data_IF_542521729454
#
_entry.id   IF_542521729454
#
_cell.length_a   1.000
_cell.length_b   1.000
_cell.length_c   1.000
_cell.angle_alpha   90.00
_cell.angle_beta   90.00
_cell.angle_gamma   90.00
#
_symmetry.space_group_name_H-M   'P 1'
#
loop_
_entity.id
_entity.type
_entity.pdbx_description
1 polymer ?
#
# COMPACT_ATOMS: atom_id res chain seq x y z
N UNK A 1 64.33 -14.84 -28.40
CA UNK A 1 63.80 -13.41 -28.13
C UNK A 1 62.55 -12.84 -29.18
N UNK A 2 61.29 -12.75 -28.64
CA UNK A 2 60.26 -12.11 -28.86
C UNK A 2 59.21 -13.29 -29.46
N UNK A 3 58.17 -13.70 -28.88
CA UNK A 3 56.85 -13.03 -29.08
C UNK A 3 55.92 -13.27 -27.86
N UNK A 4 55.29 -12.01 -27.69
CA UNK A 4 53.64 -12.57 -27.20
C UNK A 4 52.94 -12.85 -28.06
N UNK A 5 52.06 -14.24 -27.70
CA UNK A 5 50.83 -14.46 -28.07
C UNK A 5 50.26 -15.16 -27.13
N UNK A 6 49.05 -14.27 -26.54
CA UNK A 6 47.43 -14.97 -26.97
C UNK A 6 47.17 -16.37 -27.28
N UNK A 7 46.54 -17.28 -26.35
CA UNK A 7 45.67 -17.09 -26.16
C UNK A 7 45.23 -18.23 -24.88
N UNK A 8 45.06 -18.17 -23.44
CA UNK A 8 44.70 -19.44 -22.83
C UNK A 8 43.20 -18.97 -22.50
N UNK A 9 42.72 -19.98 -22.93
CA UNK A 9 41.21 -20.48 -22.68
C UNK A 9 40.28 -20.68 -21.49
N UNK A 10 41.92 -21.38 -20.61
CA UNK A 10 40.86 -20.80 -19.12
C UNK A 10 40.86 -20.35 -18.12
N UNK A 11 41.60 -19.40 -18.71
CA UNK A 11 40.65 -18.00 -18.13
C UNK A 11 39.45 -16.77 -18.28
N UNK A 12 39.11 -17.74 -19.69
CA UNK A 12 37.89 -16.83 -20.38
C UNK A 12 36.80 -18.27 -20.04
N UNK A 13 37.20 -19.38 -19.57
CA UNK A 13 36.25 -20.18 -18.66
C UNK A 13 35.91 -20.01 -17.23
N UNK A 14 36.80 -19.67 -16.84
CA UNK A 14 37.33 -18.70 -15.01
C UNK A 14 36.05 -17.81 -15.04
N UNK A 15 35.96 -16.99 -16.16
CA UNK A 15 34.71 -15.82 -16.35
C UNK A 15 33.33 -15.98 -16.53
N UNK A 16 33.66 -17.13 -17.30
CA UNK A 16 31.85 -17.65 -17.96
C UNK A 16 31.80 -18.52 -16.38
N UNK A 17 32.27 -18.97 -15.51
CA UNK A 17 31.83 -19.86 -14.29
C UNK A 17 31.54 -18.61 -13.06
N UNK A 18 32.36 -17.37 -13.49
CA UNK A 18 31.28 -16.14 -12.44
C UNK A 18 30.53 -15.55 -13.27
N UNK A 19 29.69 -15.95 -14.11
CA UNK A 19 28.29 -15.94 -14.68
C UNK A 19 27.31 -16.42 -13.62
N UNK A 20 27.68 -17.60 -12.51
CA UNK A 20 26.80 -18.89 -12.54
C UNK A 20 26.17 -18.74 -10.91
N UNK A 21 26.59 -17.29 -9.94
CA UNK A 21 26.41 -17.82 -8.50
C UNK A 21 25.75 -16.27 -8.13
N UNK A 22 25.27 -14.79 -8.72
CA UNK A 22 24.80 -13.76 -8.21
C UNK A 22 24.13 -13.52 -9.25
N UNK A 23 22.71 -13.70 -9.72
CA UNK A 23 21.82 -13.05 -9.62
C UNK A 23 21.11 -11.84 -10.39
N UNK A 24 21.98 -11.87 -11.73
CA UNK A 24 21.09 -10.35 -12.61
C UNK A 24 20.19 -11.22 -13.12
N UNK A 25 18.95 -11.05 -12.89
CA UNK A 25 17.55 -11.09 -13.99
C UNK A 25 16.42 -10.27 -13.52
N UNK A 26 16.36 -9.00 -14.19
CA UNK A 26 15.20 -8.56 -14.42
C UNK A 26 15.04 -7.09 -14.01
N UNK A 27 15.81 -6.48 -14.78
CA UNK A 27 15.71 -4.97 -15.24
C UNK A 27 15.98 -4.89 -16.38
N UNK A 28 15.09 -5.15 -17.73
CA UNK A 28 14.70 -4.60 -18.66
C UNK A 28 14.74 -2.83 -18.53
N UNK A 29 16.05 -2.12 -18.94
CA UNK A 29 15.57 -0.67 -19.35
C UNK A 29 14.97 -0.63 -21.04
N UNK A 30 14.10 -0.84 -20.82
CA UNK A 30 12.93 0.05 -21.70
C UNK A 30 13.21 1.03 -22.18
N UNK A 31 14.00 1.71 -23.28
CA UNK A 31 14.06 3.07 -23.67
C UNK A 31 13.04 3.63 -24.65
N UNK A 32 11.63 4.13 -23.61
CA UNK A 32 10.82 4.46 -24.39
C UNK A 32 10.97 5.97 -24.90
N UNK A 33 10.84 6.30 -26.00
CA UNK A 33 10.86 8.02 -26.80
C UNK A 33 10.21 8.71 -25.76
N UNK A 34 10.64 9.86 -25.32
CA UNK A 34 9.89 10.75 -24.52
C UNK A 34 8.49 11.61 -25.41
N UNK A 35 8.25 11.32 -26.28
CA UNK A 35 7.10 11.86 -27.43
C UNK A 35 5.78 10.37 -27.03
N UNK A 36 6.78 9.30 -26.65
CA UNK A 36 5.72 8.19 -26.39
C UNK A 36 5.16 7.61 -24.98
N UNK A 37 6.37 8.45 -23.92
CA UNK A 37 6.14 8.67 -22.57
C UNK A 37 5.03 9.25 -22.52
N UNK A 38 5.13 10.59 -23.21
CA UNK A 38 3.98 11.78 -23.20
C UNK A 38 2.54 11.42 -23.21
N UNK A 39 2.42 10.53 -24.32
CA UNK A 39 1.36 10.13 -24.89
C UNK A 39 0.92 8.53 -23.96
N UNK A 40 1.54 7.90 -23.22
CA UNK A 40 1.14 7.17 -22.40
C UNK A 40 0.60 8.06 -20.84
N UNK A 41 1.22 9.13 -20.18
CA UNK A 41 1.25 10.32 -19.19
C UNK A 41 0.36 11.20 -19.92
N UNK A 42 -1.19 10.61 -20.20
CA UNK A 42 -1.99 11.84 -20.36
C UNK A 42 -2.16 12.48 -19.27
N UNK A 43 -1.94 13.60 -19.16
CA UNK A 43 -2.42 14.30 -17.58
C UNK A 43 -4.06 14.37 -17.02
N UNK A 44 -3.98 13.59 -16.22
CA UNK A 44 -5.41 13.27 -15.98
C UNK A 44 -5.84 14.88 -15.56
N UNK A 45 -6.70 15.36 -15.90
CA UNK A 45 -7.46 16.71 -15.47
C UNK A 45 -7.70 16.76 -14.17
N UNK A 46 -8.07 17.26 -13.08
CA UNK A 46 -8.37 16.74 -11.87
C UNK A 46 -9.79 17.20 -12.08
N UNK A 47 -10.32 17.74 -12.77
CA UNK A 47 -11.88 18.10 -12.95
C UNK A 47 -12.49 16.81 -13.47
N UNK A 48 -11.88 15.95 -14.43
CA UNK A 48 -12.47 14.62 -14.96
C UNK A 48 -12.71 14.02 -13.55
N UNK A 49 -11.98 13.52 -13.16
CA UNK A 49 -12.00 12.86 -12.03
C UNK A 49 -12.75 13.16 -10.72
N UNK A 50 -13.38 14.63 -10.61
CA UNK A 50 -14.24 15.13 -9.09
C UNK A 50 -15.29 14.96 -9.54
N UNK A 51 -15.75 15.28 -11.25
CA UNK A 51 -17.29 14.64 -11.41
C UNK A 51 -17.45 13.44 -11.10
N UNK A 52 -17.05 12.53 -10.70
CA UNK A 52 -17.47 11.40 -10.95
C UNK A 52 -17.19 10.80 -9.05
N UNK A 53 -16.98 11.84 -8.41
CA UNK A 53 -16.80 11.10 -6.88
C UNK A 53 -18.02 11.86 -5.88
N UNK A 54 -18.75 12.79 -6.07
CA UNK A 54 -19.23 13.45 -4.96
C UNK A 54 -20.69 13.85 -5.24
N UNK A 55 -21.28 13.49 -6.24
CA UNK A 55 -22.91 13.60 -6.61
C UNK A 55 -24.20 12.53 -6.72
N UNK A 56 -24.87 12.73 -6.04
CA UNK A 56 -25.98 11.83 -5.88
C UNK A 56 -26.06 11.27 -7.39
N UNK A 57 -26.29 9.65 -7.52
CA UNK A 57 -26.73 9.32 -8.68
C UNK A 57 -24.71 9.45 -9.24
N UNK A 58 -24.05 9.41 -8.94
CA UNK A 58 -22.41 8.79 -9.12
C UNK A 58 -22.03 8.05 -9.33
N UNK A 59 -20.46 7.80 -10.16
CA UNK A 59 -20.56 6.21 -10.02
C UNK A 59 -19.88 5.91 -8.86
N UNK A 60 -19.53 6.39 -8.09
CA UNK A 60 -19.05 6.19 -6.48
C UNK A 60 -20.24 5.66 -5.73
N UNK A 61 -21.47 6.45 -6.08
CA UNK A 61 -22.81 5.83 -4.98
C UNK A 61 -22.80 4.27 -5.24
N UNK A 62 -22.73 4.32 -6.94
CA UNK A 62 -23.64 3.37 -7.56
C UNK A 62 -22.68 1.45 -7.42
N UNK A 63 -20.81 2.15 -6.81
CA UNK A 63 -19.65 1.41 -6.42
C UNK A 63 -20.29 1.00 -4.58
N UNK A 64 -20.57 2.08 -4.11
CA UNK A 64 -21.07 1.83 -2.53
C UNK A 64 -21.95 0.68 -2.92
N UNK A 65 -22.99 1.03 -3.14
CA UNK A 65 -24.33 0.14 -3.00
C UNK A 65 -24.29 -0.81 -3.15
N UNK A 66 -23.38 -1.44 -5.01
CA UNK A 66 -23.13 -2.99 -5.17
C UNK A 66 -22.58 -3.60 -4.44
N UNK A 67 -21.47 -2.98 -3.23
CA UNK A 67 -20.57 -2.96 -2.39
C UNK A 67 -21.14 -3.31 -1.41
N UNK A 68 -22.13 -2.67 -0.46
CA UNK A 68 -23.29 -3.00 0.29
C UNK A 68 -23.70 -4.03 0.19
N UNK A 69 -24.20 -4.39 -0.75
CA UNK A 69 -25.20 -5.30 -1.22
C UNK A 69 -24.59 -6.89 -1.08
N UNK A 70 -23.14 -6.80 -1.77
CA UNK A 70 -22.53 -8.18 -1.44
C UNK A 70 -21.97 -8.14 -0.20
N UNK A 71 -21.33 -7.36 0.36
CA UNK A 71 -21.29 -7.58 1.96
C UNK A 71 -22.46 -8.14 2.76
N UNK A 72 -23.57 -7.57 2.36
CA UNK A 72 -24.41 -8.34 3.18
C UNK A 72 -25.11 -9.80 2.70
N UNK A 73 -25.19 -9.96 1.63
CA UNK A 73 -25.32 -10.95 0.44
C UNK A 73 -24.06 -12.16 1.42
N UNK A 74 -22.65 -11.78 1.76
CA UNK A 74 -21.65 -12.37 2.16
C UNK A 74 -21.93 -12.97 3.51
N UNK A 75 -22.32 -11.84 4.13
CA UNK A 75 -22.81 -11.65 5.81
C UNK A 75 -23.84 -12.94 5.93
N UNK A 76 -25.15 -12.43 5.52
CA UNK A 76 -26.44 -13.48 5.61
C UNK A 76 -26.20 -14.53 5.35
N UNK A 77 -25.22 -15.32 4.16
CA UNK A 77 -25.03 -16.40 3.94
C UNK A 77 -23.65 -17.07 5.58
N UNK A 78 -23.00 -16.34 5.69
CA UNK A 78 -22.26 -16.86 7.02
C UNK A 78 -22.75 -16.80 8.42
N UNK A 79 -24.29 -15.69 8.89
CA UNK A 79 -24.75 -15.65 9.66
C UNK A 79 -26.25 -16.95 10.00
N UNK A 80 -26.46 -17.74 8.66
CA UNK A 80 -27.49 -18.57 8.46
C UNK A 80 -26.58 -19.79 8.63
N UNK A 81 -25.01 -20.28 8.11
CA UNK A 81 -24.35 -21.36 8.69
C UNK A 81 -24.14 -21.31 10.34
N UNK A 82 -23.80 -20.04 10.92
CA UNK A 82 -23.85 -20.01 12.48
C UNK A 82 -25.20 -20.29 12.80
N UNK A 83 -26.57 -20.01 12.41
CA UNK A 83 -27.45 -20.09 12.74
C UNK A 83 -27.89 -21.61 12.48
N UNK A 84 -27.55 -22.60 11.51
CA UNK A 84 -27.68 -23.71 11.16
C UNK A 84 -26.76 -24.65 12.34
N UNK A 85 -25.54 -24.38 13.08
CA UNK A 85 -25.00 -25.26 13.65
C UNK A 85 -25.11 -24.71 15.14
N UNK A 86 -25.44 -23.47 15.46
CA UNK A 86 -25.90 -23.21 17.15
C UNK A 86 -27.14 -23.28 17.09
N UNK A 87 -28.19 -23.07 16.28
CA UNK A 87 -29.65 -23.24 16.56
C UNK A 87 -30.16 -21.70 16.01
N UNK A 88 -31.47 -21.94 15.74
CA UNK A 88 -31.83 -20.63 15.47
C UNK A 88 -32.67 -19.15 16.64
N UNK A 89 -32.69 -19.73 17.53
CA UNK A 89 -33.04 -19.13 18.69
C UNK A 89 -31.81 -19.35 19.68
N UNK A 90 -30.59 -19.27 19.31
CA UNK A 90 -29.31 -19.51 19.35
C UNK A 90 -28.60 -17.20 19.86
N UNK A 91 -28.27 -17.23 21.29
CA UNK A 91 -27.48 -15.70 20.96
C UNK A 91 -26.57 -15.57 19.79
N UNK A 92 -25.84 -16.70 19.87
CA UNK A 92 -25.23 -16.48 18.71
C UNK A 92 -25.62 -15.96 17.53
N UNK A 93 -26.88 -17.24 16.69
CA UNK A 93 -27.45 -16.39 15.77
C UNK A 93 -28.16 -14.78 15.66
N UNK A 94 -29.26 -15.02 17.12
CA UNK A 94 -29.53 -13.43 16.92
C UNK A 94 -28.56 -12.19 16.82
N UNK A 95 -27.05 -12.41 17.08
CA UNK A 95 -26.05 -11.26 17.11
C UNK A 95 -25.21 -11.59 16.06
N UNK A 96 -25.18 -12.56 15.23
CA UNK A 96 -24.80 -12.80 13.79
C UNK A 96 -25.51 -11.74 12.91
N UNK A 97 -27.20 -12.21 12.87
CA UNK A 97 -28.23 -12.00 11.55
C UNK A 97 -28.26 -10.20 12.17
N UNK A 98 -28.29 -9.71 13.79
CA UNK A 98 -28.42 -7.97 14.06
C UNK A 98 -27.04 -7.63 13.24
N UNK A 99 -25.85 -8.03 13.25
CA UNK A 99 -24.52 -7.12 12.97
C UNK A 99 -24.52 -7.52 11.27
N UNK A 100 -25.35 -8.35 10.48
CA UNK A 100 -25.41 -8.12 8.96
C UNK A 100 -26.80 -7.23 8.74
N UNK A 101 -27.17 -6.93 9.61
CA UNK A 101 -28.49 -5.98 9.21
C UNK A 101 -28.12 -4.60 9.51
N UNK A 102 -26.74 -4.35 10.49
CA UNK A 102 -25.89 -2.98 10.72
C UNK A 102 -25.47 -3.09 9.02
N UNK A 103 -24.97 -3.69 8.73
CA UNK A 103 -23.97 -3.21 7.63
C UNK A 103 -24.58 -2.29 6.73
N UNK A 104 -23.45 -1.11 6.83
CA UNK A 104 -24.07 -0.18 5.88
C UNK A 104 -22.41 0.69 5.16
N UNK A 105 -22.35 0.84 3.93
CA UNK A 105 -21.36 1.25 3.70
C UNK A 105 -21.27 2.55 2.61
N UNK A 106 -20.22 3.43 3.34
CA UNK A 106 -20.53 5.19 3.16
C UNK A 106 -19.08 5.09 2.18
N UNK A 107 -19.50 5.77 0.86
CA UNK A 107 -18.41 6.28 0.03
C UNK A 107 -18.68 7.67 0.82
N UNK A 108 -17.62 8.36 1.07
CA UNK A 108 -17.40 9.72 1.60
C UNK A 108 -16.16 10.27 0.11
N UNK A 109 -16.85 11.31 -0.62
CA UNK A 109 -15.90 11.99 -1.47
C UNK A 109 -15.24 13.14 -0.99
N UNK A 110 -14.31 12.93 -1.88
CA UNK A 110 -13.74 14.17 -1.37
C UNK A 110 -14.12 15.66 -0.73
N UNK A 111 -13.54 16.40 0.32
CA UNK A 111 -14.56 17.60 0.42
C UNK A 111 -13.49 18.84 -0.35
N UNK A 112 -14.66 19.47 -0.74
CA UNK A 112 -14.01 20.43 -1.52
C UNK A 112 -13.69 21.97 -0.49
N UNK A 113 -12.58 22.48 -0.90
CA UNK A 113 -11.75 23.47 -0.33
C UNK A 113 -10.99 22.98 0.77
N UNK A 114 -11.08 21.70 1.04
CA UNK A 114 -10.15 21.30 2.16
C UNK A 114 -8.82 20.63 1.90
N UNK A 115 -7.89 20.23 2.85
CA UNK A 115 -6.83 19.46 2.36
C UNK A 115 -6.93 18.95 3.76
N UNK A 116 -6.77 17.48 3.85
CA UNK A 116 -5.68 17.19 4.76
C UNK A 116 -4.48 16.90 4.97
N UNK A 117 -3.63 16.95 6.20
CA UNK A 117 -2.52 17.01 6.32
C UNK A 117 -2.17 15.84 7.31
N UNK A 118 -1.09 15.20 8.28
CA UNK A 118 -1.28 14.66 9.11
C UNK A 118 0.41 14.94 9.86
N UNK A 119 0.40 15.48 11.20
CA UNK A 119 1.89 15.78 11.33
C UNK A 119 1.48 14.75 13.22
N UNK A 120 3.39 14.63 12.75
CA UNK A 120 3.38 13.58 13.73
C UNK A 120 4.45 14.21 15.12
N UNK A 121 4.41 14.18 15.97
CA UNK A 121 5.49 14.75 17.15
C UNK A 121 6.26 13.71 17.36
N UNK A 122 7.47 13.47 17.04
CA UNK A 122 8.23 12.33 16.62
C UNK A 122 9.18 12.58 17.89
N UNK A 123 9.33 13.81 19.07
CA UNK A 123 9.67 13.52 20.88
C UNK A 123 8.57 13.30 21.14
N UNK A 124 7.69 12.82 20.87
CA UNK A 124 6.41 12.28 22.19
C UNK A 124 6.48 10.82 21.69
N UNK A 125 7.09 10.07 20.65
CA UNK A 125 6.84 8.78 19.93
C UNK A 125 8.08 7.91 20.96
N UNK A 126 7.39 6.98 22.06
CA UNK A 126 8.22 6.05 22.36
C UNK A 126 8.27 4.81 22.18
N UNK A 127 8.03 4.41 20.91
CA UNK A 127 8.01 3.55 20.00
C UNK A 127 7.11 2.46 20.10
N UNK A 128 6.11 2.80 21.11
CA UNK A 128 5.08 1.72 21.60
C UNK A 128 4.03 0.84 20.57
N UNK A 129 4.35 1.32 19.04
CA UNK A 129 3.76 0.55 17.74
C UNK A 129 2.18 0.42 17.83
N UNK A 130 1.16 1.44 18.85
CA UNK A 130 0.04 1.55 19.12
C UNK A 130 -0.79 1.85 18.01
N UNK A 131 -0.03 2.79 17.10
CA UNK A 131 -0.64 3.49 15.58
C UNK A 131 -0.47 2.08 14.16
N UNK A 132 0.48 0.92 14.70
CA UNK A 132 0.60 0.32 13.50
C UNK A 132 -0.63 -0.82 13.97
N UNK A 133 -0.80 -1.21 14.85
CA UNK A 133 -1.86 -2.43 15.48
C UNK A 133 -2.94 -1.71 15.09
N UNK A 134 -3.64 -0.42 15.51
CA UNK A 134 -4.47 0.25 15.21
C UNK A 134 -5.10 0.25 13.66
N UNK A 135 -4.20 0.71 13.24
CA UNK A 135 -3.91 0.70 11.71
C UNK A 135 -4.50 -0.84 10.94
N UNK A 136 -3.75 -1.89 11.41
CA UNK A 136 -3.99 -2.99 11.10
C UNK A 136 -5.21 -3.56 10.92
N UNK A 137 -5.78 -2.92 12.27
CA UNK A 137 -7.48 -3.42 13.02
C UNK A 137 -8.39 -2.65 12.06
N UNK A 138 -8.53 -1.07 12.07
CA UNK A 138 -9.62 -0.84 11.49
C UNK A 138 -9.17 -1.40 9.69
N UNK A 139 -8.24 -1.10 9.11
CA UNK A 139 -8.39 -1.29 8.01
C UNK A 139 -8.05 -2.98 7.40
N UNK A 140 -8.78 -3.48 8.26
CA UNK A 140 -8.75 -5.39 7.71
C UNK A 140 -7.22 -6.32 7.58
N UNK A 141 -6.52 -5.42 7.83
CA UNK A 141 -4.96 -5.69 7.02
C UNK A 141 -4.88 -7.42 7.36
N UNK A 142 -4.10 -7.98 6.27
CA UNK A 142 -4.16 -9.79 6.76
C UNK A 142 -3.39 -9.83 7.88
N UNK A 143 -4.16 -10.17 8.76
CA UNK A 143 -3.00 -10.94 10.32
C UNK A 143 -1.88 -11.59 10.10
N UNK A 144 -1.91 -12.83 9.01
CA UNK A 144 -1.15 -13.64 9.25
C UNK A 144 0.14 -13.28 7.78
N UNK A 145 0.12 -12.18 7.20
CA UNK A 145 0.74 -11.43 6.50
C UNK A 145 2.39 -11.20 6.78
N UNK A 146 2.42 -10.56 8.22
CA UNK A 146 3.15 -9.85 8.31
C UNK A 146 3.32 -8.05 8.37
N UNK A 147 1.99 -7.51 7.46
CA UNK A 147 2.01 -6.65 6.32
C UNK A 147 1.43 -5.19 7.60
N UNK A 148 2.04 -4.24 8.12
CA UNK A 148 1.77 -3.41 8.32
C UNK A 148 1.98 -1.50 7.73
N UNK A 149 0.89 -0.96 7.60
CA UNK A 149 1.03 -0.08 6.75
C UNK A 149 1.75 1.28 7.29
N UNK A 150 2.01 1.06 8.44
CA UNK A 150 2.58 2.08 9.33
C UNK A 150 3.66 1.27 9.89
N UNK A 151 5.08 1.60 9.33
CA UNK A 151 6.11 0.84 10.13
C UNK A 151 6.86 1.94 11.02
N UNK A 152 7.21 1.60 12.44
CA UNK A 152 7.64 2.42 13.29
C UNK A 152 9.27 1.89 13.10
N UNK A 153 10.41 2.88 12.93
CA UNK A 153 11.56 2.83 12.45
C UNK A 153 12.21 3.02 13.87
N UNK A 154 13.14 1.91 14.89
CA UNK A 154 14.37 2.34 15.84
C UNK A 154 15.39 2.64 15.58
N UNK A 155 15.90 4.05 15.89
CA UNK A 155 17.14 4.66 15.13
C UNK A 155 17.91 5.00 16.73
N UNK A 156 19.26 4.92 16.80
CA UNK A 156 20.18 5.43 17.50
C UNK A 156 19.89 6.86 17.42
N UNK A 157 19.56 7.54 18.66
CA UNK A 157 19.81 9.15 18.69
C UNK A 157 20.88 9.62 17.89
N UNK A 158 21.75 9.68 18.57
CA UNK A 158 23.11 10.19 17.97
C UNK A 158 23.19 9.90 16.16
N UNK A 159 23.16 9.32 15.78
CA UNK A 159 22.82 8.52 14.05
C UNK A 159 21.78 8.49 13.96
N UNK A 160 20.85 9.34 13.72
CA UNK A 160 19.09 9.25 12.92
C UNK A 160 19.05 9.23 11.59
N UNK A 161 19.78 8.10 11.39
CA UNK A 161 19.67 7.55 9.58
C UNK A 161 18.98 6.30 9.58
N UNK A 162 18.04 6.28 8.64
CA UNK A 162 17.36 5.35 8.08
C UNK A 162 18.25 3.86 7.90
N UNK A 163 19.28 3.85 7.63
CA UNK A 163 20.19 2.87 7.35
C UNK A 163 20.35 2.22 8.35
N UNK A 164 20.26 2.34 9.71
CA UNK A 164 20.31 1.86 11.31
C UNK A 164 18.93 1.69 11.35
N UNK A 165 17.99 1.95 11.17
CA UNK A 165 16.78 1.74 10.99
C UNK A 165 16.51 0.17 11.91
N UNK A 166 15.81 0.17 12.90
CA UNK A 166 15.33 -1.56 13.54
C UNK A 166 13.77 -1.27 13.65
N UNK A 167 13.28 -2.40 13.01
CA UNK A 167 12.02 -2.36 12.69
C UNK A 167 11.74 -3.12 13.49
N UNK A 168 12.10 -4.55 13.85
CA UNK A 168 11.67 -5.31 14.50
C UNK A 168 11.86 -5.35 15.78
N UNK A 169 12.11 -4.42 16.57
CA UNK A 169 12.44 -4.44 18.30
C UNK A 169 11.01 -4.57 18.54
N UNK A 170 11.27 -5.87 20.02
CA UNK A 170 9.97 -6.01 21.23
C UNK A 170 10.11 -5.40 22.05
N UNK A 171 11.00 -4.36 22.79
CA UNK A 171 11.31 -3.88 23.84
C UNK A 171 11.31 -2.38 23.37
N UNK A 172 10.36 -1.41 24.01
CA UNK A 172 10.70 0.18 23.86
C UNK A 172 10.04 0.24 24.92
N UNK A 173 9.95 1.67 25.40
CA UNK A 173 11.18 2.82 25.10
C UNK A 173 12.56 2.71 25.54
N UNK A 174 13.74 2.63 24.79
CA UNK A 174 15.05 2.84 25.09
C UNK A 174 15.78 4.14 24.97
N UNK A 175 16.45 4.21 26.42
CA UNK A 175 17.07 5.87 26.40
C UNK A 175 18.09 6.22 25.59
N UNK A 176 18.67 5.55 24.59
CA UNK A 176 19.55 5.93 23.46
C UNK A 176 19.14 5.83 21.95
N UNK A 177 17.56 5.84 22.19
CA UNK A 177 17.18 5.04 20.84
C UNK A 177 16.13 6.39 20.52
N UNK A 178 15.27 6.81 19.19
CA UNK A 178 14.23 7.25 18.85
C UNK A 178 13.86 6.61 17.95
N UNK A 179 12.00 7.55 17.88
CA UNK A 179 11.49 5.83 17.14
C UNK A 179 10.28 6.95 16.39
N UNK A 180 10.78 6.65 15.10
CA UNK A 180 9.69 7.37 13.67
C UNK A 180 8.77 6.42 12.93
N UNK A 181 7.62 6.98 13.41
CA UNK A 181 6.54 6.16 12.49
C UNK A 181 6.81 6.74 10.85
N UNK A 182 6.57 5.61 10.15
CA UNK A 182 6.81 6.04 8.98
C UNK A 182 5.37 5.70 7.94
N UNK A 183 4.71 6.01 7.61
CA UNK A 183 2.98 5.42 6.13
C UNK A 183 3.35 6.14 4.84
N UNK A 184 2.16 5.69 4.37
CA UNK A 184 1.92 6.76 3.33
C UNK A 184 2.11 8.07 3.24
N UNK A 185 2.42 8.60 2.41
CA UNK A 185 2.95 10.36 3.34
C UNK A 185 1.36 11.25 2.24
N UNK A 186 0.64 10.84 1.76
CA UNK A 186 -0.09 11.45 0.55
C UNK A 186 0.67 12.20 -0.25
N UNK A 187 1.56 12.06 -1.16
CA UNK A 187 2.27 13.55 -1.33
C UNK A 187 1.79 14.34 -2.52
N UNK A 188 2.27 15.41 -2.51
CA UNK A 188 1.48 16.43 -3.58
C UNK A 188 1.68 16.45 -4.86
N UNK A 189 2.99 15.32 -5.16
CA UNK A 189 3.06 14.92 -6.05
C UNK A 189 3.31 13.58 -6.14
N UNK A 190 2.28 12.24 -6.28
CA UNK A 190 2.88 11.35 -5.72
C UNK A 190 3.18 10.29 -7.27
N UNK A 191 4.60 9.80 -7.44
CA UNK A 191 5.15 8.87 -8.20
C UNK A 191 4.25 7.73 -8.73
N UNK A 192 3.74 7.27 -7.41
CA UNK A 192 3.08 5.77 -7.52
C UNK A 192 1.90 5.72 -8.31
N UNK A 193 1.69 7.21 -8.51
CA UNK A 193 -0.07 7.31 -9.13
C UNK A 193 0.45 7.38 -10.83
N UNK A 194 1.37 8.51 -11.10
CA UNK A 194 1.86 7.94 -12.55
C UNK A 194 2.07 7.27 -13.16
N UNK A 195 2.54 5.93 -12.51
CA UNK A 195 3.64 4.62 -12.87
C UNK A 195 2.11 3.24 -12.78
N UNK A 196 0.92 4.09 -12.43
CA UNK A 196 -0.02 2.92 -12.08
C UNK A 196 -1.09 2.88 -14.06
N UNK A 197 0.14 1.60 -14.71
CA UNK A 197 -1.32 1.20 -16.09
C UNK A 197 -2.28 1.79 -16.03
N UNK A 198 -3.04 1.21 -15.10
CA UNK A 198 -4.84 1.02 -14.94
C UNK A 198 -5.72 1.90 -13.79
N UNK A 199 -4.69 3.16 -13.64
CA UNK A 199 -5.15 4.23 -13.25
C UNK A 199 -5.96 3.79 -11.51
N UNK A 200 -5.85 2.62 -11.42
CA UNK A 200 -6.02 2.11 -9.61
C UNK A 200 -5.88 3.27 -8.67
N UNK A 201 -4.78 3.38 -8.90
CA UNK A 201 -4.56 4.77 -7.46
C UNK A 201 -4.25 6.23 -8.36
N UNK A 202 -5.15 7.38 -7.65
CA UNK A 202 -5.29 8.78 -7.89
C UNK A 202 -4.99 9.70 -6.47
N UNK A 203 -4.46 11.00 -6.84
CA UNK A 203 -5.08 12.15 -5.52
C UNK A 203 -6.56 12.37 -6.12
N UNK A 204 -6.82 12.71 -5.02
CA UNK A 204 -8.31 13.46 -4.62
C UNK A 204 -8.23 14.98 -4.00
N UNK A 205 -8.96 16.01 -4.63
CA UNK A 205 -8.97 17.55 -4.63
C UNK A 205 -8.39 17.62 -3.15
N UNK A 206 -8.76 16.81 -1.95
CA UNK A 206 -8.66 17.24 -0.62
C UNK A 206 -6.88 16.79 -0.32
N UNK A 207 -6.04 16.23 -1.23
CA UNK A 207 -4.86 15.75 -0.64
C UNK A 207 -4.58 14.27 -0.28
N UNK A 208 -5.68 13.39 -0.24
CA UNK A 208 -5.41 12.27 -0.06
C UNK A 208 -5.52 11.03 -1.34
N UNK A 209 -3.82 11.00 -1.54
CA UNK A 209 -3.98 9.55 -2.07
C UNK A 209 -4.61 8.44 -2.07
N UNK A 210 -5.42 7.91 -2.93
CA UNK A 210 -6.65 6.64 -2.53
C UNK A 210 -6.17 5.31 -3.35
N UNK A 211 -6.39 4.20 -3.57
CA UNK A 211 -5.92 2.72 -4.24
C UNK A 211 -7.68 2.48 -4.05
N UNK A 212 -7.67 2.21 -5.32
CA UNK A 212 -9.35 1.27 -6.04
C UNK A 212 -8.69 -0.31 -5.67
N UNK A 213 -8.79 -0.80 -4.54
CA UNK A 213 -8.31 -2.17 -4.60
C UNK A 213 -8.66 -3.58 -5.91
N UNK A 214 -9.92 -2.78 -6.19
CA UNK A 214 -10.69 -4.04 -6.74
C UNK A 214 -10.74 -3.63 -8.76
N UNK A 215 -9.83 -2.21 -8.88
CA UNK A 215 -8.61 -2.03 -10.53
C UNK A 215 -7.23 -2.27 -9.94
N UNK A 216 -6.93 -2.15 -8.97
CA UNK A 216 -5.51 -2.88 -8.70
C UNK A 216 -5.25 -4.35 -9.67
N UNK A 217 -4.59 -4.51 -10.85
CA UNK A 217 -4.33 -5.69 -11.67
C UNK A 217 -3.01 -6.28 -10.64
N UNK A 218 -2.58 -5.41 -9.92
CA UNK A 218 -1.23 -6.37 -9.32
C UNK A 218 0.07 -6.11 -9.98
N UNK A 219 0.13 -5.19 -10.77
CA UNK A 219 1.81 -5.21 -11.58
C UNK A 219 2.53 -4.42 -10.58
N UNK A 220 2.57 -4.31 -9.65
CA UNK A 220 3.75 -3.72 -8.71
C UNK A 220 4.51 -2.40 -8.44
N UNK A 221 4.44 -1.45 -9.67
CA UNK A 221 5.18 -0.59 -10.10
C UNK A 221 4.97 0.45 -8.95
N UNK A 222 3.70 1.02 -8.53
CA UNK A 222 3.47 1.63 -7.39
C UNK A 222 4.16 1.66 -6.03
N UNK A 223 4.91 0.16 -5.94
CA UNK A 223 5.90 0.23 -4.60
C UNK A 223 6.88 0.53 -5.08
N UNK A 224 7.58 0.12 -6.02
CA UNK A 224 9.09 0.86 -6.51
C UNK A 224 9.34 2.02 -6.66
N UNK A 225 8.10 2.73 -6.96
CA UNK A 225 8.36 4.27 -7.29
C UNK A 225 8.19 5.18 -6.35
N UNK A 226 7.33 4.41 -4.68
CA UNK A 226 7.35 4.84 -3.53
C UNK A 226 8.39 5.20 -2.99
N UNK A 227 9.11 6.57 -2.87
CA UNK A 227 10.54 6.72 -2.07
C UNK A 227 10.14 6.70 -0.55
N UNK A 228 9.50 6.06 0.05
CA UNK A 228 9.05 5.81 1.13
C UNK A 228 8.46 4.66 1.83
N UNK A 229 8.44 3.54 0.55
CA UNK A 229 8.23 2.30 0.62
C UNK A 229 6.95 1.72 1.52
N UNK A 230 6.09 2.95 1.21
CA UNK A 230 4.89 2.99 2.14
C UNK A 230 3.74 1.84 1.47
N UNK A 231 4.11 1.50 0.26
CA UNK A 231 3.03 0.80 -0.83
C UNK A 231 3.47 -0.77 -0.41
N UNK A 232 2.45 -1.71 -0.47
CA UNK A 232 2.52 -3.35 0.03
C UNK A 232 1.84 -4.18 -1.00
N UNK A 233 2.19 -5.45 -1.12
CA UNK A 233 1.45 -6.31 -2.20
C UNK A 233 1.66 -7.67 -1.38
#
# INVERSE_FOLDING_TARGET
MKMAGQVDNSRRDLLKAAAVMAGASAVSFIAVSRDELKKMLVPVNLGDLVAEAAEAGSPLEGKVQEREAKLKEWCWAEADKICRSMGEDSDACREARKRCAMIKVKGTGPREGVRFAMALDVNKCIGCRRCAYACVMENNQGRNLGIEWIKVLEMPREEMDVIYANMDYTEAPKPIMVYVPVACMHCEDPPCTMVCPVRATWKEPDGIVVVDYDRCIGCRYCITACPYGARHF
#
